data_IF_822011419371
#
_entry.id   IF_822011419371
#
_cell.length_a   1.000
_cell.length_b   1.000
_cell.length_c   1.000
_cell.angle_alpha   90.00
_cell.angle_beta   90.00
_cell.angle_gamma   90.00
#
_symmetry.space_group_name_H-M   'P 1'
#
loop_
_entity.id
_entity.type
_entity.pdbx_description
1 polymer ?
#
# COMPACT_ATOMS: atom_id res chain seq x y z
N UNK A 1 -17.73 -11.44 25.32
CA UNK A 1 -19.39 -12.36 25.22
C UNK A 1 -20.21 -11.98 23.90
N UNK A 2 -20.66 -10.63 23.67
CA UNK A 2 -21.47 -10.21 22.30
C UNK A 2 -20.36 -9.93 20.99
N UNK A 3 -19.38 -9.85 20.69
CA UNK A 3 -19.31 -10.28 19.58
C UNK A 3 -19.00 -11.91 19.13
N UNK A 4 -18.57 -12.57 19.73
CA UNK A 4 -18.38 -13.95 19.66
C UNK A 4 -20.01 -14.88 19.73
N UNK A 5 -21.46 -14.12 19.78
CA UNK A 5 -22.60 -14.31 19.85
C UNK A 5 -23.00 -13.56 18.20
N UNK A 6 -22.21 -12.54 17.86
CA UNK A 6 -22.50 -11.92 16.37
C UNK A 6 -21.79 -13.15 14.97
N UNK A 7 -20.60 -13.65 15.55
CA UNK A 7 -19.90 -14.20 14.68
C UNK A 7 -20.74 -15.48 14.66
N UNK A 8 -20.62 -16.20 15.58
CA UNK A 8 -21.79 -17.43 15.59
C UNK A 8 -23.16 -17.16 15.14
N UNK A 9 -23.64 -16.26 14.76
CA UNK A 9 -25.35 -16.10 14.01
C UNK A 9 -26.50 -16.26 15.93
N UNK A 10 -26.42 -16.07 16.62
CA UNK A 10 -26.73 -16.38 17.68
C UNK A 10 -28.02 -15.26 17.33
N UNK A 11 -28.27 -14.25 17.08
CA UNK A 11 -29.13 -13.09 17.23
C UNK A 11 -29.19 -12.87 15.19
N UNK A 12 -30.15 -13.28 14.35
CA UNK A 12 -29.81 -12.72 12.92
C UNK A 12 -30.11 -11.49 12.60
N UNK A 13 -30.54 -10.76 12.93
CA UNK A 13 -30.50 -9.12 12.25
C UNK A 13 -29.67 -8.66 12.53
N UNK A 14 -28.71 -9.17 13.98
CA UNK A 14 -27.89 -8.23 14.58
C UNK A 14 -26.41 -8.94 13.59
N UNK A 15 -26.60 -10.27 13.75
CA UNK A 15 -25.31 -11.20 12.77
C UNK A 15 -24.86 -10.68 11.37
N UNK A 16 -26.42 -10.13 10.69
CA UNK A 16 -26.38 -9.21 9.13
C UNK A 16 -26.07 -8.29 9.18
N UNK A 17 -26.39 -7.32 10.22
CA UNK A 17 -25.82 -6.19 10.40
C UNK A 17 -24.27 -6.28 10.45
N UNK A 18 -23.40 -7.26 11.24
CA UNK A 18 -22.49 -7.69 11.33
C UNK A 18 -21.45 -7.90 10.41
N UNK A 19 -22.01 -8.69 9.46
CA UNK A 19 -22.04 -9.42 8.15
C UNK A 19 -21.51 -7.81 7.21
N UNK A 20 -22.37 -7.00 7.14
CA UNK A 20 -23.28 -5.97 6.38
C UNK A 20 -21.57 -5.11 6.55
N UNK A 21 -21.43 -4.57 7.91
CA UNK A 21 -20.82 -3.86 8.18
C UNK A 21 -19.14 -4.40 7.93
N UNK A 22 -19.34 -5.47 8.23
CA UNK A 22 -17.70 -6.76 7.83
C UNK A 22 -17.53 -6.42 6.13
N UNK A 23 -18.61 -6.43 5.76
CA UNK A 23 -18.32 -6.25 4.06
C UNK A 23 -17.95 -4.52 3.56
N UNK A 24 -18.48 -3.55 4.21
CA UNK A 24 -18.05 -2.26 3.92
C UNK A 24 -16.70 -1.81 4.27
N UNK A 25 -16.36 -2.34 5.62
CA UNK A 25 -15.05 -2.51 6.29
C UNK A 25 -14.06 -2.84 5.18
N UNK A 26 -14.51 -4.29 4.73
CA UNK A 26 -13.54 -4.65 3.70
C UNK A 26 -13.53 -3.60 2.42
N UNK A 27 -14.56 -2.96 1.55
CA UNK A 27 -14.22 -2.21 0.47
C UNK A 27 -13.59 -0.87 0.68
N UNK A 28 -13.62 -0.09 1.94
CA UNK A 28 -13.07 1.09 2.50
C UNK A 28 -11.80 0.62 2.86
N UNK A 29 -11.08 -0.75 3.49
CA UNK A 29 -10.14 -0.79 3.32
C UNK A 29 -9.27 -1.75 1.68
N UNK A 30 -9.65 -1.82 0.94
CA UNK A 30 -9.36 -2.12 -0.23
C UNK A 30 -9.23 -0.77 -1.03
N UNK A 31 -10.28 0.15 -0.42
CA UNK A 31 -10.13 1.45 -1.71
C UNK A 31 -8.80 2.10 -0.94
N UNK A 32 -8.53 1.96 0.27
CA UNK A 32 -7.32 3.35 1.50
C UNK A 32 -6.29 2.12 0.50
N UNK A 33 -6.07 1.07 0.43
CA UNK A 33 -4.57 -0.07 -0.08
C UNK A 33 -4.49 0.69 -1.40
N UNK A 34 -5.89 0.68 -2.20
CA UNK A 34 -4.99 1.32 -3.32
C UNK A 34 -5.10 2.60 -3.60
N UNK A 35 -5.53 3.76 -2.82
CA UNK A 35 -5.43 4.94 -2.91
C UNK A 35 -3.73 5.11 -2.38
N UNK A 36 -3.32 4.27 -1.18
CA UNK A 36 -1.87 4.82 -0.56
C UNK A 36 -1.08 3.98 -1.70
N UNK A 37 -0.75 2.73 -2.92
CA UNK A 37 -0.52 2.49 -3.87
C UNK A 37 -0.24 3.57 -4.96
N UNK A 38 -1.68 4.00 -5.16
CA UNK A 38 -1.78 5.27 -6.14
C UNK A 38 -0.75 6.07 -6.03
N UNK A 39 -0.83 6.52 -4.94
CA UNK A 39 0.45 7.94 -4.48
C UNK A 39 1.63 7.53 -4.88
N UNK A 40 2.63 6.37 -5.08
CA UNK A 40 3.43 6.27 -5.57
C UNK A 40 3.65 5.91 -7.42
N UNK A 41 2.48 5.40 -7.51
CA UNK A 41 2.75 5.36 -9.17
C UNK A 41 2.21 6.79 -9.52
N UNK A 42 1.61 8.09 -8.90
CA UNK A 42 1.40 9.36 -9.19
C UNK A 42 2.80 9.85 -8.83
N UNK A 43 3.78 9.68 -8.20
CA UNK A 43 5.01 10.18 -8.15
C UNK A 43 5.66 9.92 -8.89
N UNK A 44 5.79 8.60 -9.23
CA UNK A 44 6.82 7.61 -10.82
C UNK A 44 6.40 8.76 -11.64
N UNK A 45 5.15 8.78 -12.43
CA UNK A 45 4.72 9.56 -13.10
C UNK A 45 5.29 11.15 -13.17
N UNK A 46 5.24 11.70 -11.83
CA UNK A 46 5.31 13.05 -11.97
C UNK A 46 7.15 13.47 -11.59
N UNK A 47 7.62 12.34 -11.54
CA UNK A 47 9.38 12.85 -11.47
C UNK A 47 9.52 12.30 -13.12
N UNK A 48 9.32 11.10 -13.50
CA UNK A 48 9.30 10.98 -15.14
C UNK A 48 8.63 12.15 -16.00
N UNK A 49 8.22 12.79 -15.76
CA UNK A 49 8.04 14.17 -16.63
C UNK A 49 8.66 15.23 -15.89
N UNK A 50 8.79 15.68 -14.95
CA UNK A 50 9.78 16.98 -14.23
C UNK A 50 11.20 16.43 -14.43
N UNK A 51 11.98 15.39 -14.79
CA UNK A 51 13.19 15.14 -15.29
C UNK A 51 13.21 15.08 -17.16
N UNK A 52 12.01 15.44 -17.77
CA UNK A 52 12.10 14.98 -19.13
C UNK A 52 12.58 14.06 -19.99
N UNK A 53 12.61 13.00 -18.92
CA UNK A 53 12.69 11.82 -19.66
C UNK A 53 11.86 11.34 -20.56
N UNK A 54 11.07 11.89 -20.65
CA UNK A 54 9.89 11.56 -22.54
C UNK A 54 10.26 12.06 -22.98
N UNK A 55 11.82 13.48 -23.40
CA UNK A 55 11.79 14.24 -24.12
C UNK A 55 13.34 13.68 -24.36
N UNK A 56 13.97 13.03 -23.68
CA UNK A 56 14.89 12.38 -24.15
C UNK A 56 15.00 10.79 -24.53
N UNK A 57 15.26 10.50 -25.73
CA UNK A 57 15.39 8.80 -26.17
C UNK A 57 16.35 7.96 -25.05
N UNK A 58 17.16 8.17 -24.60
CA UNK A 58 18.09 7.32 -24.04
C UNK A 58 17.58 7.06 -23.07
N UNK A 59 16.68 8.07 -22.29
CA UNK A 59 15.77 7.84 -20.91
C UNK A 59 14.44 7.89 -21.26
N UNK A 60 13.67 7.57 -22.09
CA UNK A 60 12.38 7.74 -22.41
C UNK A 60 12.03 5.98 -21.93
N UNK A 61 10.67 5.64 -21.38
CA UNK A 61 10.23 4.46 -20.79
C UNK A 61 8.98 4.63 -21.69
N UNK A 62 8.81 2.99 -22.07
CA UNK A 62 7.25 2.47 -22.81
C UNK A 62 6.31 3.20 -22.01
N UNK A 63 5.43 3.79 -22.45
CA UNK A 63 4.16 4.40 -21.55
C UNK A 63 3.14 3.60 -20.53
N UNK A 64 3.72 2.16 -20.83
CA UNK A 64 2.99 1.16 -19.59
C UNK A 64 3.80 0.59 -18.77
N UNK A 65 4.86 1.13 -19.06
CA UNK A 65 5.85 0.41 -18.12
C UNK A 65 7.36 2.11 -16.81
N UNK A 66 6.42 3.01 -17.27
CA UNK A 66 6.14 4.74 -16.58
C UNK A 66 5.51 3.67 -15.07
N UNK A 67 6.58 3.59 -13.92
CA UNK A 67 6.31 3.60 -12.81
C UNK A 67 7.28 4.12 -11.70
N UNK A 68 7.46 3.87 -10.47
CA UNK A 68 8.16 4.68 -9.74
C UNK A 68 9.18 3.83 -9.41
N UNK A 69 9.44 2.43 -9.60
CA UNK A 69 10.88 1.71 -9.76
C UNK A 69 11.32 1.67 -11.08
N UNK A 70 10.79 1.72 -12.43
CA UNK A 70 11.02 2.21 -13.29
C UNK A 70 12.29 3.56 -13.80
N UNK A 71 11.26 4.62 -12.87
CA UNK A 71 11.79 5.72 -12.77
C UNK A 71 12.79 5.96 -12.09
N UNK A 72 12.66 5.30 -10.78
CA UNK A 72 13.91 5.37 -9.66
C UNK A 72 15.10 5.12 -10.50
N UNK A 73 15.53 4.35 -11.41
CA UNK A 73 16.58 3.70 -12.31
C UNK A 73 17.09 4.50 -12.84
N UNK A 74 16.83 5.06 -13.77
CA UNK A 74 16.81 6.54 -13.98
C UNK A 74 17.51 7.96 -13.73
N UNK A 75 16.96 8.15 -12.50
CA UNK A 75 16.94 8.97 -11.59
C UNK A 75 18.86 9.60 -11.19
N UNK A 76 18.94 10.67 -11.25
CA UNK A 76 20.28 10.69 -10.43
C UNK A 76 20.74 10.54 -9.19
N UNK A 77 22.32 10.02 -8.78
CA UNK A 77 22.52 9.59 -7.56
C UNK A 77 22.43 11.05 -7.14
N UNK A 78 21.75 10.90 -5.36
CA UNK A 78 21.29 11.94 -4.65
C UNK A 78 20.26 11.39 -3.64
N UNK A 79 19.79 12.83 -3.19
CA UNK A 79 18.84 12.74 -1.79
C UNK A 79 17.41 12.37 -2.22
N UNK A 80 16.73 12.67 -3.79
CA UNK A 80 15.80 12.21 -4.27
C UNK A 80 16.29 10.94 -4.00
N UNK A 81 16.78 10.39 -4.96
CA UNK A 81 16.79 8.81 -5.45
C UNK A 81 16.75 8.18 -3.92
N UNK A 82 17.53 8.36 -3.35
CA UNK A 82 17.56 7.42 -1.88
C UNK A 82 16.31 7.41 -0.99
N UNK A 83 15.59 8.89 -1.28
CA UNK A 83 14.21 8.79 -0.35
C UNK A 83 13.14 7.85 -1.04
N UNK A 84 13.23 7.93 -2.51
CA UNK A 84 12.68 6.94 -3.48
C UNK A 84 12.97 5.30 -3.04
N UNK A 85 14.01 5.12 -2.92
CA UNK A 85 14.49 3.78 -2.41
C UNK A 85 14.07 3.45 -1.01
N UNK A 86 13.89 4.56 0.25
CA UNK A 86 13.40 3.89 1.08
C UNK A 86 11.64 4.30 1.13
N UNK A 87 11.34 4.53 0.03
CA UNK A 87 9.78 4.11 0.27
C UNK A 87 9.61 2.94 -0.52
N UNK A 88 9.94 2.85 -1.75
CA UNK A 88 9.99 1.73 -2.84
C UNK A 88 10.72 -0.07 -2.02
N UNK A 89 11.41 0.45 -1.44
CA UNK A 89 12.12 -1.32 -1.18
C UNK A 89 11.83 -1.17 0.47
N UNK A 90 10.86 -0.79 0.97
CA UNK A 90 10.43 -1.23 2.16
C UNK A 90 9.44 -2.39 2.45
N UNK A 91 9.41 -3.03 3.20
CA UNK A 91 8.67 -4.17 3.37
C UNK A 91 7.20 -4.09 3.15
N UNK A 92 6.63 -3.04 3.92
CA UNK A 92 5.58 -2.55 4.45
C UNK A 92 4.65 -2.48 2.87
N UNK A 93 5.91 -1.24 2.07
CA UNK A 93 5.73 -1.07 0.79
C UNK A 93 5.10 -1.96 -0.62
N UNK A 94 6.56 -3.32 -0.11
CA UNK A 94 6.70 -4.39 -0.61
C UNK A 94 4.92 -5.09 -0.48
N UNK A 95 4.26 -5.36 0.67
CA UNK A 95 3.30 -5.75 0.90
C UNK A 95 2.47 -5.00 0.32
N UNK A 96 2.07 -3.73 0.41
CA UNK A 96 1.14 -3.08 0.14
C UNK A 96 0.79 -3.14 -1.38
N UNK A 97 1.90 -2.98 -2.64
CA UNK A 97 1.92 -2.92 -3.73
C UNK A 97 1.52 -5.06 -3.99
N UNK A 98 2.10 -5.63 -3.23
CA UNK A 98 1.22 -6.90 -3.59
C UNK A 98 0.07 -7.25 -3.48
N UNK A 99 -0.36 -6.88 -1.99
CA UNK A 99 -1.70 -7.25 -1.35
C UNK A 99 -2.80 -5.93 -2.91
N UNK A 100 -2.48 -4.99 -3.30
CA UNK A 100 -3.16 -4.41 -4.55
C UNK A 100 -3.03 -4.66 -5.84
N UNK A 101 -2.21 -5.23 -6.28
CA UNK A 101 -1.45 -5.74 -7.38
C UNK A 101 -2.56 -7.28 -7.43
N UNK A 102 -2.21 -8.39 -6.32
CA UNK A 102 -3.12 -9.06 -6.32
C UNK A 102 -4.67 -9.19 -6.55
N UNK A 103 -4.99 -7.99 -5.65
CA UNK A 103 -6.73 -7.55 -5.72
C UNK A 103 -6.91 -7.01 -7.17
N UNK A 104 -6.43 -6.21 -7.57
CA UNK A 104 -6.27 -5.98 -9.27
C UNK A 104 -6.43 -6.92 -9.98
N UNK A 105 -5.55 -7.51 -10.12
CA UNK A 105 -5.47 -9.01 -10.94
C UNK A 105 -5.87 -10.47 -11.12
N UNK A 106 -5.91 -10.07 -9.68
CA UNK A 106 -6.26 -11.62 -9.38
C UNK A 106 -7.66 -12.18 -8.38
N UNK A 107 -7.20 -11.52 -7.39
CA UNK A 107 -8.71 -11.86 -6.28
C UNK A 107 -8.53 -10.62 -4.95
N UNK A 108 -9.73 -10.26 -4.51
CA UNK A 108 -9.21 -9.03 -3.16
C UNK A 108 -8.77 -10.23 -2.04
N UNK A 109 -8.16 -9.62 -1.59
CA UNK A 109 -7.69 -10.09 -0.39
C UNK A 109 -8.67 -10.25 0.95
N UNK A 110 -9.13 -11.00 1.51
CA UNK A 110 -9.91 -10.90 1.94
C UNK A 110 -9.33 -10.59 3.65
N UNK A 111 -10.12 -9.71 4.21
CA UNK A 111 -9.94 -8.95 5.51
C UNK A 111 -11.44 -9.20 6.38
N UNK A 112 -11.05 -10.48 7.63
CA UNK A 112 -12.14 -10.95 7.90
C UNK A 112 -11.87 -10.32 9.23
N UNK A 113 -13.08 -10.63 10.46
CA UNK A 113 -12.67 -9.93 11.74
C UNK A 113 -12.27 -11.49 12.00
N UNK A 114 -11.10 -11.36 12.99
CA UNK A 114 -10.51 -12.53 13.63
C UNK A 114 -10.08 -11.63 15.25
N UNK A 115 -10.11 -12.69 16.17
CA UNK A 115 -10.00 -12.60 17.36
C UNK A 115 -8.62 -13.47 17.51
N UNK A 116 -7.90 -12.93 18.50
CA UNK A 116 -6.24 -13.53 19.02
C UNK A 116 -6.83 -14.26 20.62
N UNK A 117 -6.78 -15.46 20.80
CA UNK A 117 -6.90 -15.86 21.37
C UNK A 117 -6.06 -16.90 22.71
N UNK A 118 -4.19 -16.61 21.94
CA UNK A 118 -3.72 -16.87 22.94
C UNK A 118 -2.81 -15.59 23.58
N UNK A 119 -3.22 -14.52 23.83
CA UNK A 119 -3.15 -13.23 24.37
C UNK A 119 -1.64 -12.57 24.10
N UNK A 120 -0.79 -13.13 22.99
CA UNK A 120 0.44 -12.52 21.95
C UNK A 120 0.41 -11.70 21.58
N UNK A 121 -0.66 -11.12 20.94
CA UNK A 121 -0.90 -9.88 20.31
C UNK A 121 -1.37 -8.68 20.81
N UNK A 122 -0.70 -7.44 20.72
CA UNK A 122 -1.21 -6.21 21.17
C UNK A 122 -2.60 -5.95 20.33
N UNK A 123 -3.27 -6.62 19.63
CA UNK A 123 -4.56 -6.17 19.17
C UNK A 123 -4.96 -7.98 19.44
N UNK A 124 -6.35 -7.70 20.30
CA UNK A 124 -6.77 -9.08 21.08
C UNK A 124 -7.93 -8.86 19.80
N UNK A 125 -8.70 -8.11 19.07
CA UNK A 125 -9.51 -8.52 17.76
C UNK A 125 -9.48 -7.70 16.60
N UNK A 126 -9.73 -7.80 15.73
CA UNK A 126 -10.16 -7.09 14.33
C UNK A 126 -9.87 -7.64 13.03
N UNK A 127 -9.92 -6.57 12.13
CA UNK A 127 -9.89 -7.43 10.56
C UNK A 127 -8.44 -7.40 10.35
N UNK A 128 -8.39 -8.40 9.57
CA UNK A 128 -6.86 -9.76 9.69
C UNK A 128 -6.60 -9.72 7.88
N UNK A 129 -5.81 -9.09 7.42
CA UNK A 129 -6.05 -9.82 5.81
C UNK A 129 -5.71 -11.29 5.98
N UNK A 130 -6.04 -12.06 5.08
CA UNK A 130 -5.62 -13.05 4.87
C UNK A 130 -4.47 -13.23 4.28
N UNK A 131 -3.57 -14.52 4.52
CA UNK A 131 -2.60 -14.73 4.32
C UNK A 131 -2.89 -15.23 2.09
N UNK A 132 -1.86 -14.65 1.49
CA UNK A 132 -2.23 -14.87 0.01
C UNK A 132 -0.54 -14.89 -0.59
N UNK A 133 -0.64 -14.97 -1.73
CA UNK A 133 0.35 -15.54 -2.75
C UNK A 133 0.68 -14.35 -3.69
N UNK A 134 1.67 -13.79 -3.69
CA UNK A 134 1.92 -12.93 -5.49
C UNK A 134 3.06 -13.24 -5.60
N UNK A 135 3.35 -13.31 -7.12
CA UNK A 135 4.74 -13.51 -7.72
C UNK A 135 5.39 -14.49 -6.82
N UNK A 136 4.65 -15.89 -6.37
CA UNK A 136 6.06 -17.00 -5.90
C UNK A 136 6.30 -16.49 -4.64
N UNK A 137 6.30 -15.16 -4.13
CA UNK A 137 6.19 -14.79 -2.57
C UNK A 137 4.99 -15.02 -1.90
N UNK A 138 4.80 -15.64 -0.87
CA UNK A 138 4.01 -16.04 -0.08
C UNK A 138 3.95 -14.38 0.79
N UNK A 139 3.13 -14.57 1.45
CA UNK A 139 2.69 -12.96 2.63
C UNK A 139 1.53 -13.14 3.64
N UNK A 140 2.29 -12.77 4.78
CA UNK A 140 1.71 -13.32 5.55
C UNK A 140 0.42 -12.48 6.12
N UNK A 141 -0.49 -13.11 6.76
CA UNK A 141 -1.72 -12.92 7.89
C UNK A 141 -1.35 -11.25 8.69
N UNK A 142 -1.76 -10.10 8.05
CA UNK A 142 -1.77 -9.06 9.15
C UNK A 142 -2.69 -8.02 9.37
N UNK A 143 -2.38 -7.78 10.80
CA UNK A 143 -3.69 -6.91 10.92
C UNK A 143 -4.07 -5.50 10.38
N UNK A 144 -5.47 -5.41 9.98
CA UNK A 144 -5.39 -4.31 9.12
C UNK A 144 -5.35 -3.08 9.34
N UNK A 145 -5.52 -2.69 10.73
CA UNK A 145 -5.13 -1.36 11.54
C UNK A 145 -3.88 -0.64 11.09
N UNK A 146 -3.34 -1.92 11.97
CA UNK A 146 -1.48 -1.43 12.44
C UNK A 146 -0.52 -1.46 11.38
N UNK A 147 -1.12 -2.37 10.08
CA UNK A 147 -0.12 -2.20 9.05
C UNK A 147 -1.05 -0.72 8.36
N UNK A 148 -1.95 -0.29 7.89
CA UNK A 148 -2.20 0.48 6.94
C UNK A 148 -2.01 1.98 8.20
N UNK A 149 -1.68 2.12 8.90
CA UNK A 149 -1.54 2.86 9.80
C UNK A 149 -0.02 3.59 9.75
N UNK A 150 0.72 2.42 10.48
CA UNK A 150 2.05 2.74 9.49
C UNK A 150 2.62 3.17 8.60
N UNK A 151 1.82 2.11 7.31
CA UNK A 151 2.47 2.18 6.09
C UNK A 151 1.76 3.73 5.82
N UNK A 152 0.63 4.82 6.29
CA UNK A 152 0.19 5.70 5.55
C UNK A 152 1.26 6.64 6.30
N UNK A 153 1.48 6.74 7.58
CA UNK A 153 2.30 7.83 8.21
C UNK A 153 3.67 8.03 7.26
N UNK A 154 4.53 6.40 7.54
CA UNK A 154 5.90 6.47 6.88
C UNK A 154 5.21 7.08 5.37
N UNK A 155 4.56 7.01 4.62
CA UNK A 155 4.36 7.62 2.69
C UNK A 155 4.36 9.05 3.20
N UNK A 156 3.49 9.68 4.04
CA UNK A 156 2.93 11.16 4.33
C UNK A 156 4.31 11.40 4.40
N UNK A 157 5.34 11.11 5.61
CA UNK A 157 6.42 11.80 5.99
C UNK A 157 7.24 11.40 4.55
N UNK A 158 8.11 10.52 3.74
CA UNK A 158 8.39 10.30 2.92
C UNK A 158 8.16 10.78 1.33
N UNK A 159 7.01 11.16 1.46
CA UNK A 159 6.64 12.00 -0.03
C UNK A 159 6.80 13.35 0.08
N UNK A 160 6.90 14.40 1.41
CA UNK A 160 7.15 14.96 1.84
C UNK A 160 8.40 16.01 1.38
N UNK A 161 9.16 14.31 2.08
CA UNK A 161 11.16 14.85 1.47
C UNK A 161 11.32 14.31 0.20
N UNK A 162 10.24 13.73 -0.62
CA UNK A 162 10.67 13.11 -1.96
C UNK A 162 10.85 14.93 -2.70
N UNK A 163 9.58 15.23 -2.39
CA UNK A 163 9.18 16.96 -2.95
C UNK A 163 9.93 17.91 -2.76
N UNK A 164 10.43 18.08 -1.37
CA UNK A 164 11.85 18.86 -0.89
C UNK A 164 13.17 18.76 -1.71
N UNK A 165 13.58 17.24 -1.72
CA UNK A 165 14.67 17.01 -3.10
C UNK A 165 14.63 17.11 -4.12
N UNK A 166 13.08 16.79 -4.75
CA UNK A 166 13.01 17.56 -6.60
C UNK A 166 13.22 18.38 -6.40
N UNK A 167 12.17 19.52 -5.72
CA UNK A 167 12.68 20.79 -5.95
C UNK A 167 13.97 21.76 -6.16
N UNK A 168 14.70 20.85 -5.05
CA UNK A 168 16.47 21.03 -4.97
C UNK A 168 16.93 20.30 -5.87
N UNK A 169 16.36 19.64 -6.73
CA UNK A 169 17.46 18.95 -7.75
C UNK A 169 16.91 19.53 -8.93
N UNK A 170 15.70 19.96 -9.18
CA UNK A 170 15.46 20.72 -10.39
C UNK A 170 16.15 22.44 -10.48
N UNK A 171 16.25 22.80 -9.32
CA UNK A 171 16.72 24.42 -8.54
C UNK A 171 18.69 24.22 -9.16
N UNK A 172 19.13 22.86 -8.70
CA UNK A 172 20.27 22.65 -9.06
C UNK A 172 20.44 22.28 -10.63
N UNK A 173 19.97 22.38 -11.47
CA UNK A 173 19.93 22.09 -12.67
C UNK A 173 19.27 22.94 -13.78
N UNK A 174 18.91 23.88 -13.16
CA UNK A 174 18.45 25.50 -13.58
C UNK A 174 19.92 26.34 -13.72
#
# INVERSE_FOLDING_TARGET
MQIMQLIMGVDEEASALFQMAGFQAAAHITACLQSMHTVADLLGHTLYYAFGMNLDPAKTIEPRRVGIHSVSRHLPEGALKRHLKTLVEHDDFAYLSAITNHSKHRSIVKANYSLDLTGDSPTPHGLKFSRFEYEGKTYPERWVRPTLESEYKRQAEIVVSVGLALNNALEANI
#
